data_IF_002475182465
#
_entry.id   IF_002475182465
#
_cell.length_a   1.000
_cell.length_b   1.000
_cell.length_c   1.000
_cell.angle_alpha   90.00
_cell.angle_beta   90.00
_cell.angle_gamma   90.00
#
_symmetry.space_group_name_H-M   'P 1'
#
loop_
_entity.id
_entity.type
_entity.pdbx_description
1 polymer ?
#
# COMPACT_ATOMS: atom_id res chain seq x y z
N UNK A 1 -76.52 -27.28 -42.99
CA UNK A 1 -76.22 -26.97 -41.86
C UNK A 1 -74.36 -27.17 -41.41
N UNK A 2 -74.07 -26.15 -40.35
CA UNK A 2 -73.07 -25.74 -39.94
C UNK A 2 -71.76 -25.31 -40.27
N UNK A 3 -71.34 -23.84 -40.15
CA UNK A 3 -71.18 -23.04 -39.05
C UNK A 3 -69.61 -23.11 -39.98
N UNK A 4 -68.55 -21.50 -40.73
CA UNK A 4 -67.69 -21.23 -40.62
C UNK A 4 -67.48 -20.80 -39.06
N UNK A 5 -66.01 -21.41 -38.96
CA UNK A 5 -65.44 -20.67 -38.06
C UNK A 5 -64.22 -19.74 -38.17
N UNK A 6 -64.39 -18.77 -38.49
CA UNK A 6 -63.17 -17.53 -38.68
C UNK A 6 -61.69 -18.07 -37.72
N UNK A 7 -60.83 -18.51 -37.87
CA UNK A 7 -59.43 -18.43 -37.21
C UNK A 7 -58.78 -17.08 -37.01
N UNK A 8 -58.73 -16.14 -36.28
CA UNK A 8 -58.66 -14.65 -36.29
C UNK A 8 -56.80 -15.46 -35.75
N UNK A 9 -55.85 -14.62 -36.73
CA UNK A 9 -54.32 -15.11 -36.49
C UNK A 9 -54.03 -13.77 -35.58
N UNK A 10 -53.68 -13.90 -34.25
CA UNK A 10 -52.89 -13.27 -33.66
C UNK A 10 -51.36 -12.87 -34.13
N UNK A 11 -50.93 -12.17 -34.16
CA UNK A 11 -49.76 -11.57 -34.76
C UNK A 11 -49.60 -11.00 -33.02
N UNK A 12 -48.49 -11.99 -32.41
CA UNK A 12 -48.59 -11.84 -31.36
C UNK A 12 -46.81 -11.01 -31.25
N UNK A 13 -46.80 -9.40 -31.78
CA UNK A 13 -45.45 -8.48 -31.40
C UNK A 13 -45.11 -9.01 -30.42
N UNK A 14 -43.62 -10.09 -30.53
CA UNK A 14 -43.03 -10.33 -29.27
C UNK A 14 -41.91 -8.99 -29.06
N UNK A 15 -42.37 -8.32 -28.11
CA UNK A 15 -41.46 -7.19 -27.42
C UNK A 15 -40.69 -8.03 -27.06
N UNK A 16 -39.37 -7.79 -27.62
CA UNK A 16 -37.78 -7.64 -27.67
C UNK A 16 -37.90 -7.04 -25.96
N UNK A 17 -38.14 -7.48 -25.04
CA UNK A 17 -37.55 -7.02 -23.66
C UNK A 17 -35.96 -7.47 -23.61
N UNK A 18 -34.97 -6.36 -24.20
CA UNK A 18 -33.96 -6.39 -23.68
C UNK A 18 -33.83 -6.54 -22.59
N UNK A 19 -33.48 -7.47 -21.76
CA UNK A 19 -33.15 -8.13 -20.51
C UNK A 19 -31.79 -7.53 -20.25
N UNK A 20 -32.02 -6.11 -19.63
CA UNK A 20 -30.80 -4.74 -19.25
C UNK A 20 -30.65 -5.63 -17.80
N UNK A 21 -29.62 -6.99 -18.08
CA UNK A 21 -29.00 -7.63 -16.65
C UNK A 21 -29.18 -6.22 -15.63
N UNK A 22 -29.57 -6.62 -14.69
CA UNK A 22 -29.88 -5.54 -13.68
C UNK A 22 -28.38 -6.06 -13.23
N UNK A 23 -27.37 -4.80 -13.01
CA UNK A 23 -26.22 -5.21 -12.23
C UNK A 23 -26.86 -4.33 -10.79
N UNK A 24 -27.23 -5.00 -9.80
CA UNK A 24 -27.67 -4.65 -8.59
C UNK A 24 -27.23 -3.56 -7.60
N UNK A 25 -26.23 -2.88 -8.37
CA UNK A 25 -26.13 -1.73 -8.52
C UNK A 25 -25.33 -0.65 -8.88
N UNK A 26 -25.74 0.49 -9.18
CA UNK A 26 -25.25 1.86 -9.45
C UNK A 26 -24.14 2.65 -9.35
N UNK A 27 -23.01 3.17 -9.71
CA UNK A 27 -21.94 3.80 -9.23
C UNK A 27 -22.31 4.69 -7.98
N UNK A 28 -23.88 5.40 -8.28
CA UNK A 28 -23.94 6.48 -7.04
C UNK A 28 -24.61 5.37 -5.99
N UNK A 29 -24.91 4.38 -5.85
CA UNK A 29 -25.36 3.43 -5.00
C UNK A 29 -23.49 2.69 -4.24
N UNK A 30 -22.82 2.57 -4.80
CA UNK A 30 -21.26 1.98 -4.93
C UNK A 30 -20.74 2.91 -4.04
N UNK A 31 -20.81 3.98 -4.74
CA UNK A 31 -20.25 5.72 -3.75
C UNK A 31 -21.10 5.47 -2.46
N UNK A 32 -21.92 5.62 -2.23
CA UNK A 32 -22.73 5.67 -1.12
C UNK A 32 -22.29 5.11 -0.05
N UNK A 33 -22.62 3.55 -0.41
CA UNK A 33 -22.05 2.28 0.37
C UNK A 33 -20.40 2.30 0.68
N UNK A 34 -19.16 3.04 0.05
CA UNK A 34 -18.21 3.19 0.53
C UNK A 34 -18.50 4.50 1.47
N UNK A 35 -19.11 5.63 1.33
CA UNK A 35 -19.32 6.57 1.95
C UNK A 35 -19.44 6.34 3.50
N UNK A 36 -20.37 5.37 3.42
CA UNK A 36 -21.39 5.11 5.30
C UNK A 36 -20.32 4.06 5.95
N UNK A 37 -19.71 2.87 4.72
CA UNK A 37 -18.48 2.30 5.26
C UNK A 37 -17.32 2.77 5.79
N UNK A 38 -16.69 3.50 5.22
CA UNK A 38 -15.47 4.42 5.98
C UNK A 38 -15.81 5.31 6.98
N UNK A 39 -17.24 5.72 7.68
CA UNK A 39 -17.54 6.61 8.30
C UNK A 39 -17.41 5.42 9.70
N UNK A 40 -18.61 4.12 9.33
CA UNK A 40 -18.70 2.76 10.13
C UNK A 40 -18.62 1.45 9.70
N UNK A 41 -17.19 1.39 10.47
CA UNK A 41 -17.07 0.09 10.06
C UNK A 41 -17.79 -1.05 10.96
N UNK A 42 -19.41 -1.09 10.51
CA UNK A 42 -20.08 -2.07 11.67
C UNK A 42 -20.42 -3.11 10.67
N UNK A 43 -20.74 -4.49 11.00
CA UNK A 43 -21.03 -5.56 10.87
C UNK A 43 -21.45 -5.53 9.32
N UNK A 44 -20.79 -6.16 8.26
CA UNK A 44 -21.08 -6.05 6.89
C UNK A 44 -22.08 -7.25 6.66
N UNK A 45 -23.29 -7.31 6.17
CA UNK A 45 -24.37 -8.28 5.43
C UNK A 45 -24.06 -7.89 4.00
N UNK A 46 -23.31 -9.10 3.28
CA UNK A 46 -22.68 -8.64 1.80
C UNK A 46 -24.42 -8.81 1.37
N UNK A 47 -25.21 -7.97 0.30
CA UNK A 47 -26.14 -8.14 -0.35
C UNK A 47 -25.87 -9.29 -1.51
N UNK A 48 -26.99 -9.89 -1.87
CA UNK A 48 -26.29 -11.28 -2.77
C UNK A 48 -26.76 -10.45 -4.31
N UNK A 49 -25.76 -10.36 -4.75
CA UNK A 49 -25.34 -10.26 -6.37
C UNK A 49 -25.44 -11.25 -6.90
N UNK A 50 -26.00 -10.51 -8.40
CA UNK A 50 -25.65 -11.74 -9.33
C UNK A 50 -24.24 -11.98 -9.25
N UNK A 51 -23.89 -13.49 -10.46
CA UNK A 51 -22.68 -13.23 -10.88
C UNK A 51 -22.07 -12.72 -12.21
N UNK A 52 -21.10 -12.07 -12.06
CA UNK A 52 -20.62 -11.69 -13.12
C UNK A 52 -20.35 -12.52 -14.09
N UNK A 53 -20.48 -12.18 -15.48
CA UNK A 53 -19.66 -12.47 -16.32
C UNK A 53 -18.41 -12.11 -16.44
N UNK A 54 -17.32 -12.71 -17.21
CA UNK A 54 -15.96 -12.90 -17.26
C UNK A 54 -15.58 -11.37 -18.30
N UNK A 55 -16.78 -11.32 -19.04
CA UNK A 55 -17.22 -9.58 -19.45
C UNK A 55 -17.15 -8.35 -18.89
N UNK A 56 -18.20 -8.66 -17.90
CA UNK A 56 -18.33 -8.16 -17.18
C UNK A 56 -17.45 -7.49 -16.06
N UNK A 57 -16.66 -8.31 -15.23
CA UNK A 57 -15.39 -8.24 -14.51
C UNK A 57 -14.63 -6.96 -14.51
N UNK A 58 -13.89 -6.46 -15.52
CA UNK A 58 -13.66 -5.77 -15.69
C UNK A 58 -14.03 -4.40 -15.29
N UNK A 59 -15.27 -3.99 -16.11
CA UNK A 59 -16.07 -2.69 -16.35
C UNK A 59 -16.66 -2.88 -14.66
N UNK A 60 -16.99 -3.87 -14.43
CA UNK A 60 -17.19 -3.67 -12.26
C UNK A 60 -16.22 -2.96 -11.30
N UNK A 61 -14.98 -4.06 -11.77
CA UNK A 61 -13.58 -3.41 -10.72
C UNK A 61 -13.36 -1.58 -10.93
N UNK A 62 -13.52 -1.05 -12.35
CA UNK A 62 -13.19 0.20 -12.54
C UNK A 62 -14.53 0.99 -11.97
N UNK A 63 -15.56 0.37 -12.16
CA UNK A 63 -16.51 1.37 -11.38
C UNK A 63 -17.09 1.03 -9.54
N UNK A 64 -16.13 0.39 -9.38
CA UNK A 64 -15.81 -0.30 -7.78
C UNK A 64 -15.03 0.65 -7.47
N UNK A 65 -13.69 1.02 -8.41
CA UNK A 65 -12.47 1.86 -7.93
C UNK A 65 -12.83 3.37 -8.44
N UNK A 66 -13.69 3.58 -9.13
CA UNK A 66 -13.82 5.50 -8.99
C UNK A 66 -15.14 5.59 -7.91
N UNK A 67 -16.18 4.21 -7.07
CA UNK A 67 -17.02 4.87 -6.78
C UNK A 67 -15.88 4.77 -4.99
N UNK A 68 -15.00 3.87 -4.89
CA UNK A 68 -14.40 3.92 -3.56
C UNK A 68 -13.67 5.56 -3.74
N UNK A 69 -13.01 5.77 -4.57
CA UNK A 69 -11.89 7.28 -5.07
C UNK A 69 -13.20 8.46 -4.62
N UNK A 70 -14.27 8.34 -5.38
CA UNK A 70 -15.35 9.16 -5.37
C UNK A 70 -15.77 9.44 -3.63
N UNK A 71 -16.02 8.49 -2.31
CA UNK A 71 -16.74 8.20 -1.60
C UNK A 71 -15.00 8.78 -0.61
N UNK A 72 -13.90 8.48 -1.05
CA UNK A 72 -13.04 8.97 -0.01
C UNK A 72 -12.44 10.15 -0.46
N UNK A 73 -12.47 10.92 -1.28
CA UNK A 73 -12.25 12.20 -2.00
C UNK A 73 -13.05 13.05 -0.85
N UNK A 74 -14.40 12.82 -0.80
CA UNK A 74 -15.37 13.15 0.32
C UNK A 74 -14.89 13.52 1.65
N UNK A 75 -14.12 12.75 1.94
CA UNK A 75 -13.86 12.84 3.36
C UNK A 75 -13.08 14.55 3.93
N UNK A 76 -13.84 14.59 5.25
CA UNK A 76 -13.01 15.83 5.48
C UNK A 76 -11.84 15.61 6.09
N UNK A 77 -10.38 15.46 5.79
CA UNK A 77 -9.46 15.26 6.29
C UNK A 77 -8.04 15.75 5.44
N UNK A 78 -7.31 16.07 5.90
CA UNK A 78 -5.68 16.70 5.57
C UNK A 78 -5.41 16.24 4.13
N UNK A 79 -5.13 17.30 3.15
CA UNK A 79 -4.88 16.43 1.88
C UNK A 79 -3.37 16.67 1.59
N UNK A 80 -2.86 15.38 1.23
CA UNK A 80 -1.27 15.97 1.12
C UNK A 80 -1.03 17.17 0.08
N UNK A 81 -0.04 17.55 0.12
CA UNK A 81 0.21 18.93 -0.83
C UNK A 81 0.84 18.62 -1.99
N UNK A 82 0.85 19.50 -3.12
CA UNK A 82 1.18 19.22 -4.44
C UNK A 82 2.62 18.86 -4.29
N UNK A 83 3.18 17.93 -5.05
CA UNK A 83 3.96 17.25 -5.28
C UNK A 83 5.06 18.63 -5.82
N UNK A 84 6.33 18.99 -5.08
CA UNK A 84 6.71 19.73 -5.89
C UNK A 84 8.54 19.10 -5.58
N UNK A 85 9.43 19.13 -6.16
CA UNK A 85 10.98 18.62 -5.98
C UNK A 85 11.50 18.69 -4.60
N UNK A 86 11.93 17.32 -3.81
CA UNK A 86 12.36 17.29 -2.61
C UNK A 86 13.27 17.74 -2.55
N UNK A 87 13.57 18.43 -1.10
CA UNK A 87 14.04 19.47 -0.46
C UNK A 87 13.90 19.88 0.67
N UNK A 88 14.56 20.29 1.66
CA UNK A 88 14.42 20.62 3.32
C UNK A 88 13.01 21.40 3.39
N UNK A 89 12.52 21.79 2.81
CA UNK A 89 11.66 23.29 2.43
C UNK A 89 10.33 22.05 1.95
N UNK A 90 9.97 21.53 1.46
CA UNK A 90 8.88 20.38 0.96
C UNK A 90 8.59 19.64 2.38
N UNK A 91 8.04 20.17 3.40
CA UNK A 91 7.44 19.48 4.81
C UNK A 91 5.97 19.83 4.45
N UNK A 92 5.03 18.83 4.95
CA UNK A 92 3.60 18.92 5.48
C UNK A 92 3.71 18.42 7.23
N UNK A 93 2.33 18.03 7.71
CA UNK A 93 2.37 17.79 9.17
C UNK A 93 1.09 17.13 9.35
N UNK A 94 0.79 16.14 9.28
CA UNK A 94 -0.59 15.60 10.49
C UNK A 94 -0.27 15.31 11.83
N UNK A 95 -1.57 16.30 12.32
CA UNK A 95 -1.80 16.01 13.26
C UNK A 95 -1.97 14.75 13.49
N UNK A 96 -2.02 13.96 14.59
CA UNK A 96 -2.65 12.60 15.23
C UNK A 96 -4.10 12.52 16.39
N UNK A 97 -4.73 11.48 16.25
CA UNK A 97 -5.82 11.96 17.32
C UNK A 97 -5.23 11.56 18.49
N UNK A 98 -5.67 12.76 19.49
CA UNK A 98 -4.73 12.91 20.81
C UNK A 98 -5.02 11.60 21.76
N UNK A 99 -6.31 10.79 21.17
CA UNK A 99 -7.17 9.50 21.94
C UNK A 99 -6.01 8.12 21.47
N UNK A 100 -5.00 8.37 20.18
CA UNK A 100 -4.04 7.29 20.01
C UNK A 100 -2.71 8.00 20.52
N UNK A 101 -2.52 8.87 20.70
CA UNK A 101 -0.68 9.24 20.95
C UNK A 101 -1.17 11.22 21.38
N UNK A 102 -1.00 11.56 22.56
CA UNK A 102 -1.31 12.30 23.22
C UNK A 102 -0.33 13.70 22.46
N UNK A 103 -0.88 15.02 21.98
CA UNK A 103 -0.56 16.19 21.41
C UNK A 103 0.86 15.69 20.12
N UNK A 104 0.10 14.80 19.41
CA UNK A 104 1.55 14.18 18.52
C UNK A 104 1.14 14.51 17.15
N UNK A 105 2.17 15.40 16.87
CA UNK A 105 1.99 15.75 15.04
C UNK A 105 3.36 14.99 14.59
N UNK A 106 3.11 14.24 13.46
CA UNK A 106 3.84 13.62 12.29
C UNK A 106 4.40 14.51 11.09
N UNK A 107 5.78 15.46 11.51
CA UNK A 107 5.89 15.53 10.35
C UNK A 107 6.51 15.08 9.15
N UNK A 108 6.39 15.19 8.05
CA UNK A 108 7.11 14.43 6.65
C UNK A 108 7.90 15.88 5.76
N UNK A 109 8.76 15.16 5.16
CA UNK A 109 9.18 15.41 3.54
C UNK A 109 7.83 14.97 2.58
N UNK A 110 7.66 15.93 1.35
CA UNK A 110 7.05 15.05 0.43
C UNK A 110 7.03 15.64 -0.81
N UNK A 111 8.26 15.27 -1.78
CA UNK A 111 8.54 15.76 -2.89
C UNK A 111 8.94 14.33 -3.60
N UNK A 112 9.24 15.02 -5.20
CA UNK A 112 9.66 14.46 -6.30
C UNK A 112 11.21 14.50 -6.16
N UNK A 113 11.74 13.52 -7.37
CA UNK A 113 13.08 13.53 -7.82
C UNK A 113 13.14 12.90 -9.55
N UNK A 114 13.61 13.87 -10.34
CA UNK A 114 13.24 13.91 -11.53
C UNK A 114 12.53 14.15 -12.40
N UNK A 115 11.75 14.24 -13.65
CA UNK A 115 10.83 13.86 -14.17
C UNK A 115 9.63 13.54 -14.44
N UNK A 116 8.22 14.05 -13.90
CA UNK A 116 7.53 13.36 -13.81
C UNK A 116 6.99 11.88 -15.12
N UNK A 117 7.22 10.39 -15.29
CA UNK A 117 6.85 9.87 -16.11
C UNK A 117 5.44 9.35 -16.56
N UNK A 118 5.10 9.14 -17.57
CA UNK A 118 3.50 9.12 -18.41
C UNK A 118 2.25 8.65 -17.53
N UNK A 119 3.36 7.22 -16.59
CA UNK A 119 2.29 6.62 -16.08
C UNK A 119 2.28 7.15 -14.63
N UNK A 120 2.79 8.55 -14.13
CA UNK A 120 2.94 8.85 -12.86
C UNK A 120 3.97 8.73 -12.13
N UNK A 121 3.83 9.21 -10.64
CA UNK A 121 5.73 8.94 -10.08
C UNK A 121 5.10 7.80 -9.44
N UNK A 122 6.43 6.73 -9.08
CA UNK A 122 6.30 6.22 -7.80
C UNK A 122 6.43 6.39 -6.96
N UNK A 123 5.60 5.57 -5.97
CA UNK A 123 6.43 5.94 -4.48
C UNK A 123 7.19 5.71 -3.21
N UNK A 124 8.03 6.21 -2.61
CA UNK A 124 8.89 5.71 -1.91
C UNK A 124 8.81 6.00 -0.48
N UNK A 125 8.02 5.06 0.56
CA UNK A 125 7.74 5.62 2.01
C UNK A 125 9.05 5.73 2.83
N UNK A 126 10.07 6.20 2.81
CA UNK A 126 11.29 5.43 3.86
C UNK A 126 10.87 6.32 5.06
N UNK A 127 11.24 4.82 5.92
CA UNK A 127 11.21 5.25 7.60
C UNK A 127 12.59 4.92 8.00
N UNK A 128 13.12 6.00 9.05
CA UNK A 128 14.04 6.21 9.74
C UNK A 128 14.56 5.20 10.47
N UNK A 129 15.74 5.15 10.89
CA UNK A 129 16.14 4.39 12.17
C UNK A 129 16.16 5.14 13.55
N UNK A 130 15.86 4.19 14.61
CA UNK A 130 16.09 4.76 16.23
C UNK A 130 17.30 5.45 16.02
N UNK A 131 16.99 7.07 17.21
CA UNK A 131 18.46 7.50 16.98
C UNK A 131 16.94 9.29 17.62
N UNK A 132 18.25 9.90 17.71
CA UNK A 132 17.29 11.57 18.21
C UNK A 132 16.37 11.90 16.50
N UNK A 133 15.24 12.10 17.20
CA UNK A 133 14.18 11.73 15.81
C UNK A 133 14.28 12.94 14.93
N UNK A 134 14.82 14.09 15.08
CA UNK A 134 15.56 15.28 13.92
C UNK A 134 16.22 14.39 13.12
N UNK A 135 17.44 14.08 13.37
CA UNK A 135 18.33 14.11 12.82
C UNK A 135 18.29 12.72 12.11
N UNK A 136 17.32 11.82 12.37
CA UNK A 136 16.77 10.67 11.80
C UNK A 136 16.27 10.91 10.55
N UNK A 137 15.45 12.21 10.85
CA UNK A 137 14.58 12.69 10.05
C UNK A 137 15.18 13.32 9.11
N UNK A 138 16.22 14.02 9.20
CA UNK A 138 17.19 14.80 7.90
C UNK A 138 17.89 13.96 7.77
N UNK A 139 18.16 12.55 8.35
CA UNK A 139 19.47 11.66 7.64
C UNK A 139 18.36 11.30 6.59
N UNK A 140 17.14 10.78 6.43
CA UNK A 140 16.25 10.48 5.53
C UNK A 140 16.19 11.00 4.65
N UNK A 141 15.76 12.23 4.19
CA UNK A 141 15.43 12.87 3.57
C UNK A 141 17.24 12.91 2.81
N UNK A 142 18.32 13.07 3.23
CA UNK A 142 19.65 13.12 2.60
C UNK A 142 19.66 11.89 2.00
N UNK A 143 19.15 10.77 2.70
CA UNK A 143 19.78 9.24 1.97
C UNK A 143 18.73 9.19 0.78
N UNK A 144 17.51 10.10 0.57
CA UNK A 144 16.36 10.07 -0.36
C UNK A 144 16.72 10.83 -1.23
N UNK A 145 17.44 11.91 -1.36
CA UNK A 145 17.84 12.87 -2.32
C UNK A 145 19.11 12.73 -2.71
N UNK A 146 20.59 11.56 -2.18
CA UNK A 146 21.71 11.45 -2.54
C UNK A 146 22.09 10.38 -2.23
N UNK A 147 21.55 9.54 -1.91
CA UNK A 147 22.29 7.94 -1.42
C UNK A 147 21.23 7.14 -2.36
N UNK A 148 19.83 7.38 -2.77
CA UNK A 148 19.19 5.89 -3.56
C UNK A 148 18.52 7.09 -4.90
N UNK A 149 19.56 6.01 -5.52
CA UNK A 149 19.03 5.80 -7.60
C UNK A 149 17.95 5.62 -7.44
N UNK A 150 16.72 6.35 -7.47
CA UNK A 150 15.64 5.55 -8.16
C UNK A 150 15.01 6.84 -8.39
N UNK A 151 15.03 7.96 -8.89
CA UNK A 151 14.43 8.60 -10.20
C UNK A 151 14.53 8.00 -10.98
N UNK A 152 12.82 8.64 -11.77
CA UNK A 152 12.01 9.69 -11.28
C UNK A 152 11.32 8.84 -10.16
N UNK A 153 10.63 9.49 -9.07
CA UNK A 153 10.25 9.38 -7.54
C UNK A 153 9.60 10.33 -7.10
N UNK A 154 8.58 9.43 -6.44
CA UNK A 154 7.78 10.49 -5.27
C UNK A 154 8.72 9.85 -3.71
N UNK A 155 9.12 11.03 -2.88
CA UNK A 155 9.19 10.26 -1.61
C UNK A 155 8.36 10.88 -0.59
N UNK A 156 7.57 10.20 0.16
CA UNK A 156 7.43 10.32 1.72
C UNK A 156 7.95 9.80 2.69
N UNK A 157 8.95 10.92 4.08
CA UNK A 157 9.47 10.76 4.83
C UNK A 157 8.99 11.24 5.84
N UNK A 158 8.28 10.76 6.41
CA UNK A 158 8.18 10.47 7.98
C UNK A 158 8.52 11.17 8.80
N UNK A 159 8.58 11.53 9.84
CA UNK A 159 9.41 11.62 11.11
C UNK A 159 8.61 10.79 12.19
N UNK A 160 9.33 10.21 13.17
CA UNK A 160 8.27 9.71 14.56
C UNK A 160 8.03 11.09 15.29
N UNK A 161 6.38 10.99 15.74
CA UNK A 161 5.95 12.25 16.49
C UNK A 161 6.65 12.40 17.80
N UNK A 162 6.59 11.66 18.27
CA UNK A 162 7.10 10.56 19.93
C UNK A 162 8.13 9.79 20.04
N UNK A 163 8.95 10.01 21.10
CA UNK A 163 10.09 9.05 21.21
C UNK A 163 9.11 8.42 22.40
N UNK A 164 10.00 7.80 23.42
CA UNK A 164 9.87 6.84 24.09
C UNK A 164 8.86 5.39 23.97
N UNK A 165 7.81 5.31 24.65
CA UNK A 165 7.05 4.19 24.51
C UNK A 165 6.13 4.19 22.77
N UNK A 166 6.13 5.60 22.42
CA UNK A 166 5.56 5.45 21.52
C UNK A 166 6.66 5.67 20.16
N UNK A 167 7.41 5.76 20.57
CA UNK A 167 8.65 5.46 19.47
C UNK A 167 8.59 4.26 18.42
N UNK A 168 7.65 3.82 17.72
CA UNK A 168 7.59 2.48 16.81
C UNK A 168 6.22 2.65 15.32
N UNK A 169 6.85 2.22 14.62
CA UNK A 169 6.10 2.55 13.22
C UNK A 169 4.92 1.61 13.12
N UNK A 170 4.74 0.98 14.36
CA UNK A 170 3.40 0.31 13.53
C UNK A 170 2.25 0.47 15.04
N UNK A 171 2.40 1.38 15.29
CA UNK A 171 2.04 1.82 17.13
C UNK A 171 0.25 2.49 16.08
N UNK A 172 -0.96 2.44 16.92
CA UNK A 172 -2.40 2.28 16.85
C UNK A 172 -1.86 3.98 15.62
N UNK A 173 -1.37 4.82 16.36
CA UNK A 173 -1.27 5.95 16.16
C UNK A 173 -1.01 6.11 14.48
N UNK A 174 0.32 5.83 14.13
CA UNK A 174 0.62 5.57 13.13
C UNK A 174 0.11 4.91 12.46
N UNK A 175 -0.45 3.63 12.50
CA UNK A 175 -1.39 3.16 11.49
C UNK A 175 -3.06 3.83 11.01
N UNK A 176 -3.08 4.67 11.93
CA UNK A 176 -4.26 5.87 11.66
C UNK A 176 -3.44 6.82 10.62
N UNK A 177 -2.24 7.36 10.54
CA UNK A 177 -1.58 8.02 10.01
C UNK A 177 -1.02 6.82 8.47
N UNK A 178 -0.89 6.05 8.30
CA UNK A 178 -1.09 4.91 7.23
C UNK A 178 -2.08 4.95 6.82
N UNK A 179 -3.08 4.24 7.26
CA UNK A 179 -4.72 4.63 6.38
C UNK A 179 -4.95 5.66 5.62
N UNK A 180 -4.38 6.87 6.42
CA UNK A 180 -4.51 8.35 5.71
C UNK A 180 -3.95 8.41 4.53
N UNK A 181 -2.52 8.20 4.70
CA UNK A 181 -1.59 8.43 3.47
C UNK A 181 -2.15 7.72 2.47
N UNK A 182 -2.28 6.27 2.96
CA UNK A 182 -2.37 5.30 1.31
C UNK A 182 -3.48 5.62 1.45
N UNK A 183 -4.90 6.42 1.43
CA UNK A 183 -5.73 6.96 0.93
C UNK A 183 -5.44 7.77 -0.11
N UNK A 184 -4.68 9.21 0.76
CA UNK A 184 -4.04 10.34 0.18
C UNK A 184 -3.35 10.04 -1.14
N UNK A 185 -2.43 8.84 -1.33
CA UNK A 185 -2.02 8.46 -2.43
C UNK A 185 -2.52 7.40 -3.97
N UNK A 186 -3.62 6.95 -2.78
CA UNK A 186 -4.70 6.45 -4.37
C UNK A 186 -5.75 7.35 -4.97
N UNK A 187 -5.76 8.40 -4.28
CA UNK A 187 -6.67 9.78 -4.61
C UNK A 187 -5.71 10.69 -5.69
N UNK A 188 -4.33 11.04 -5.08
CA UNK A 188 -3.44 12.09 -5.63
C UNK A 188 -3.57 11.65 -7.40
N UNK A 189 -3.85 13.14 -8.09
CA UNK A 189 -3.43 12.97 -9.53
C UNK A 189 -2.10 12.71 -9.51
N UNK A 190 -1.44 11.87 -10.60
CA UNK A 190 0.05 12.15 -11.20
C UNK A 190 0.76 10.95 -10.71
N UNK A 191 -0.04 10.01 -9.42
CA UNK A 191 1.01 8.84 -9.04
C UNK A 191 0.44 7.58 -9.50
N UNK A 192 1.76 7.08 -9.72
CA UNK A 192 1.46 5.61 -9.59
C UNK A 192 0.96 4.64 -8.65
N UNK A 193 -0.70 4.55 -8.48
CA UNK A 193 -1.18 3.70 -7.65
C UNK A 193 -0.31 2.36 -7.94
N UNK A 194 0.10 1.64 -8.40
CA UNK A 194 0.45 0.32 -8.80
C UNK A 194 1.84 0.22 -7.95
N UNK A 195 2.78 1.68 -7.92
CA UNK A 195 4.36 1.71 -7.40
C UNK A 195 4.26 2.22 -6.29
N UNK A 196 3.60 1.79 -5.40
CA UNK A 196 3.87 1.99 -3.73
C UNK A 196 4.67 1.45 -3.10
N UNK A 197 6.37 1.59 -2.85
CA UNK A 197 6.85 0.87 -1.74
C UNK A 197 7.11 1.17 -0.31
N UNK A 198 6.90 0.89 0.35
CA UNK A 198 7.81 1.11 1.52
C UNK A 198 9.07 0.27 2.12
N UNK A 199 10.15 0.82 2.89
CA UNK A 199 11.33 0.96 3.04
C UNK A 199 12.14 1.42 4.48
N UNK A 200 12.83 1.03 4.75
CA UNK A 200 13.86 1.68 6.00
C UNK A 200 14.73 0.74 6.42
N UNK A 201 15.54 1.64 7.11
CA UNK A 201 17.07 1.23 8.00
C UNK A 201 16.25 0.88 9.52
N UNK A 202 17.18 0.02 10.42
CA UNK A 202 17.12 -0.30 11.73
C UNK A 202 15.71 -0.61 12.37
N UNK A 203 15.62 0.74 12.90
CA UNK A 203 13.88 0.36 13.47
C UNK A 203 13.39 0.94 12.61
N UNK A 204 13.34 1.59 11.59
CA UNK A 204 12.58 1.68 10.35
C UNK A 204 12.58 0.38 9.01
N UNK A 205 13.46 -0.62 9.57
CA UNK A 205 13.36 -1.81 8.93
C UNK A 205 12.65 -2.60 9.46
N UNK A 206 12.33 -2.81 11.09
CA UNK A 206 11.06 -2.98 11.57
C UNK A 206 9.99 -2.85 10.90
N UNK A 207 9.84 -1.49 11.23
CA UNK A 207 8.63 -1.45 10.63
C UNK A 207 8.21 -1.40 9.37
N UNK A 208 8.98 -1.05 8.24
CA UNK A 208 8.62 -1.53 6.78
C UNK A 208 8.56 -3.58 6.70
N UNK A 209 9.30 -4.20 7.58
CA UNK A 209 8.98 -5.42 7.46
C UNK A 209 7.50 -5.95 8.43
N UNK A 210 7.18 -4.95 9.28
CA UNK A 210 5.31 -4.90 9.82
C UNK A 210 4.74 -4.49 8.31
N UNK A 211 4.56 -3.10 8.31
CA UNK A 211 4.09 -2.92 7.36
C UNK A 211 3.72 -3.36 5.76
N UNK A 212 5.04 -4.13 5.62
CA UNK A 212 5.16 -5.09 4.85
C UNK A 212 3.64 -6.33 4.69
N UNK A 213 3.83 -6.69 5.52
CA UNK A 213 3.11 -8.12 5.70
C UNK A 213 1.60 -7.82 6.20
N UNK A 214 1.14 -6.78 7.26
CA UNK A 214 -0.15 -5.41 7.65
C UNK A 214 -0.87 -5.09 6.29
N UNK A 215 -0.29 -4.27 5.41
CA UNK A 215 -0.48 -3.78 4.21
C UNK A 215 -0.42 -4.12 3.28
N UNK A 216 -0.41 -5.41 3.00
CA UNK A 216 0.45 -6.24 2.02
C UNK A 216 -0.31 -5.41 0.09
N UNK A 217 -1.69 -5.96 0.56
CA UNK A 217 -2.40 -5.25 -0.99
C UNK A 217 -2.39 -3.70 -1.36
N UNK A 218 -1.69 -2.79 -0.68
CA UNK A 218 -0.91 -1.73 -0.93
C UNK A 218 -0.14 -1.50 -1.43
N UNK A 219 1.23 -2.71 -1.32
CA UNK A 219 2.77 -2.38 -1.69
C UNK A 219 2.72 -3.23 -3.15
N UNK A 220 3.44 -2.52 -3.72
CA UNK A 220 4.42 -3.39 -5.14
C UNK A 220 5.35 -3.72 -4.30
N UNK A 221 6.44 -3.64 -3.38
CA UNK A 221 7.33 -4.08 -2.56
C UNK A 221 7.50 -3.44 -1.40
N UNK A 222 8.46 -4.27 -0.13
CA UNK A 222 9.01 -3.77 0.69
C UNK A 222 10.21 -4.08 0.70
N UNK A 223 10.99 -3.07 1.27
CA UNK A 223 12.67 -3.44 1.65
C UNK A 223 13.15 -2.93 3.10
N UNK A 224 13.17 -3.79 3.73
CA UNK A 224 13.63 -3.51 5.34
C UNK A 224 14.96 -3.55 5.02
N UNK A 225 15.52 -3.31 5.82
CA UNK A 225 17.15 -3.22 5.82
C UNK A 225 17.59 -3.00 7.49
N UNK A 226 18.36 -4.11 7.85
CA UNK A 226 19.01 -3.97 8.98
C UNK A 226 18.07 -3.84 10.13
N UNK A 227 16.59 -4.66 9.63
CA UNK A 227 15.46 -5.28 10.83
C UNK A 227 15.54 -6.11 11.14
N UNK A 228 14.60 -7.26 11.89
CA UNK A 228 14.45 -8.57 12.21
C UNK A 228 13.55 -8.70 12.60
N UNK A 229 12.17 -8.44 12.68
CA UNK A 229 10.99 -8.86 12.82
C UNK A 229 10.62 -10.51 13.13
N UNK A 230 10.15 -11.32 13.99
CA UNK A 230 10.16 -12.55 14.16
C UNK A 230 8.96 -12.55 13.44
N UNK A 231 8.46 -13.75 12.76
CA UNK A 231 7.79 -14.08 11.62
C UNK A 231 5.74 -13.88 12.26
N UNK A 232 6.35 -14.49 13.55
CA UNK A 232 5.10 -13.98 14.28
C UNK A 232 4.20 -12.53 14.45
N UNK A 233 5.55 -11.55 13.94
CA UNK A 233 4.90 -10.09 13.88
C UNK A 233 4.91 -9.92 12.52
N UNK A 234 5.32 -10.55 11.93
CA UNK A 234 5.09 -9.94 10.49
C UNK A 234 5.05 -11.24 9.35
N UNK A 235 4.09 -12.18 9.42
CA UNK A 235 3.94 -13.32 8.86
C UNK A 235 4.40 -13.05 7.71
N UNK A 236 5.39 -14.05 7.06
CA UNK A 236 5.45 -14.05 5.27
C UNK A 236 4.76 -14.11 4.33
N UNK A 237 3.67 -15.39 4.86
CA UNK A 237 2.81 -15.47 4.41
C UNK A 237 1.54 -14.46 3.50
N UNK A 238 1.79 -13.39 4.40
CA UNK A 238 0.95 -12.18 4.09
C UNK A 238 1.33 -11.49 2.90
N UNK A 239 2.74 -11.55 2.69
CA UNK A 239 3.57 -11.52 1.66
C UNK A 239 3.37 -11.98 -0.07
N UNK A 240 2.44 -12.37 -0.21
CA UNK A 240 2.29 -13.54 -1.66
C UNK A 240 2.44 -12.61 -2.51
N UNK A 241 2.38 -11.68 -3.26
CA UNK A 241 1.94 -10.58 -4.03
C UNK A 241 2.40 -9.57 -4.00
N UNK A 242 3.56 -9.31 -3.21
CA UNK A 242 4.25 -8.24 -3.54
C UNK A 242 5.74 -9.22 -3.28
N UNK A 243 6.70 -8.07 -3.80
CA UNK A 243 8.20 -7.93 -3.84
C UNK A 243 8.34 -7.65 -2.29
N UNK A 244 9.55 -8.72 -1.91
CA UNK A 244 10.07 -8.60 -0.53
C UNK A 244 11.91 -8.76 -0.32
N UNK A 245 12.23 -7.75 0.17
CA UNK A 245 13.89 -7.63 0.31
C UNK A 245 14.31 -7.00 1.84
N UNK A 246 14.62 -8.30 2.09
CA UNK A 246 15.49 -7.65 3.32
C UNK A 246 16.60 -7.90 3.44
N UNK A 247 17.67 -6.89 3.90
CA UNK A 247 18.91 -6.99 4.06
C UNK A 247 19.54 -7.08 5.08
N UNK A 248 20.13 -7.74 5.89
CA UNK A 248 20.99 -7.74 7.25
C UNK A 248 22.26 -7.99 7.14
N UNK A 249 23.16 -7.49 7.75
CA UNK A 249 24.52 -7.53 7.95
C UNK A 249 24.55 -9.47 8.49
N UNK A 250 25.55 -10.12 8.34
CA UNK A 250 25.65 -11.43 8.73
C UNK A 250 26.44 -11.53 10.09
N UNK A 251 26.74 -10.06 10.65
CA UNK A 251 27.67 -10.13 11.97
C UNK A 251 26.62 -9.42 12.66
N UNK A 252 25.51 -8.33 12.15
CA UNK A 252 24.50 -7.84 12.95
C UNK A 252 24.03 -8.77 14.01
N UNK A 253 24.54 -9.35 15.26
CA UNK A 253 23.86 -10.05 16.07
C UNK A 253 22.84 -9.16 17.05
N UNK A 254 22.60 -7.98 17.10
CA UNK A 254 22.09 -7.21 18.12
C UNK A 254 20.20 -7.21 17.81
N UNK A 255 20.12 -7.63 19.10
CA UNK A 255 18.55 -7.90 19.14
C UNK A 255 18.19 -9.34 17.52
N UNK A 256 19.30 -10.15 17.88
CA UNK A 256 19.72 -11.66 16.77
C UNK A 256 18.56 -11.18 15.73
N UNK A 257 18.80 -10.14 14.96
CA UNK A 257 18.16 -9.49 13.44
C UNK A 257 19.21 -10.69 12.51
N UNK A 258 20.36 -10.91 12.47
CA UNK A 258 20.96 -12.44 11.44
C UNK A 258 20.10 -13.35 11.86
N UNK A 259 19.60 -13.72 13.50
CA UNK A 259 19.28 -15.32 13.15
C UNK A 259 17.87 -15.14 13.05
N UNK A 260 17.03 -14.24 13.08
CA UNK A 260 15.57 -13.99 12.62
C UNK A 260 15.80 -13.15 11.02
N UNK A 261 16.74 -12.84 10.26
CA UNK A 261 16.71 -12.49 8.83
C UNK A 261 17.26 -14.57 8.07
N UNK A 262 17.39 -15.29 8.89
CA UNK A 262 17.86 -16.52 8.16
C UNK A 262 16.32 -17.07 8.39
N UNK A 263 15.56 -16.81 9.56
CA UNK A 263 14.06 -17.79 9.66
C UNK A 263 13.41 -17.03 8.85
N UNK A 264 13.46 -15.69 8.81
CA UNK A 264 12.44 -14.96 7.04
C UNK A 264 12.78 -15.68 6.14
N UNK A 265 14.11 -15.88 5.76
CA UNK A 265 14.54 -16.51 4.56
C UNK A 265 14.03 -17.25 4.12
N UNK A 266 14.26 -18.41 5.49
CA UNK A 266 14.27 -19.56 4.88
C UNK A 266 12.34 -19.83 5.09
N UNK A 267 11.64 -19.34 5.75
CA UNK A 267 10.02 -18.86 5.39
C UNK A 267 9.73 -18.60 3.78
N UNK A 268 10.17 -17.54 3.18
CA UNK A 268 10.32 -17.59 1.53
C UNK A 268 10.30 -18.37 0.64
N UNK A 269 11.69 -18.86 1.09
CA UNK A 269 12.23 -19.67 0.37
C UNK A 269 10.84 -21.47 0.36
N UNK A 270 10.89 -21.82 1.05
CA UNK A 270 9.68 -22.34 1.59
C UNK A 270 8.54 -22.16 0.73
N UNK A 271 7.98 -21.11 1.29
CA UNK A 271 6.62 -20.20 0.44
C UNK A 271 6.54 -20.37 -0.86
N UNK A 272 7.99 -20.07 -1.52
CA UNK A 272 7.72 -19.88 -3.10
C UNK A 272 8.39 -21.18 -3.23
N UNK A 273 9.04 -22.05 -2.68
CA UNK A 273 8.82 -23.46 -3.42
C UNK A 273 7.68 -24.34 -3.58
N UNK A 274 6.70 -23.92 -2.72
CA UNK A 274 5.43 -24.17 -2.15
C UNK A 274 4.46 -23.34 -4.03
N UNK A 275 4.73 -22.41 -4.19
CA UNK A 275 3.69 -20.95 -4.95
C UNK A 275 5.15 -20.33 -5.29
N UNK A 276 5.63 -20.86 -6.99
CA UNK A 276 6.93 -20.49 -7.89
C UNK A 276 6.60 -19.09 -8.58
N UNK A 277 5.11 -18.75 -8.27
CA UNK A 277 4.70 -17.28 -9.35
C UNK A 277 4.28 -16.53 -8.01
N UNK A 278 4.84 -16.72 -6.87
CA UNK A 278 4.14 -16.21 -5.73
C UNK A 278 5.51 -15.43 -4.51
N UNK A 279 5.37 -14.91 -3.76
CA UNK A 279 6.61 -14.71 -2.93
C UNK A 279 7.77 -14.23 -2.81
N UNK A 280 7.83 -13.55 -4.60
CA UNK A 280 9.32 -13.51 -4.86
C UNK A 280 10.22 -12.27 -3.95
N UNK A 281 11.02 -13.08 -3.48
CA UNK A 281 11.64 -11.91 -2.88
C UNK A 281 13.33 -11.97 -2.87
N UNK A 282 14.17 -11.18 -1.87
CA UNK A 282 15.36 -11.05 -1.58
C UNK A 282 16.02 -10.64 -0.18
N UNK A 283 15.79 -11.91 0.20
CA UNK A 283 16.39 -12.21 1.87
C UNK A 283 17.61 -12.55 1.65
N UNK A 284 18.75 -11.53 2.01
CA UNK A 284 20.24 -11.97 2.22
C UNK A 284 20.78 -11.58 3.99
N UNK A 285 21.43 -12.35 4.08
CA UNK A 285 22.62 -12.14 5.22
C UNK A 285 24.05 -12.03 4.28
N UNK A 286 24.32 -10.64 4.53
CA UNK A 286 25.93 -9.97 4.03
C UNK A 286 27.18 -9.92 4.69
N UNK A 287 27.79 -11.13 3.88
CA UNK A 287 28.94 -11.50 4.95
C UNK A 287 29.84 -10.40 5.05
N UNK A 288 30.33 -10.81 6.68
CA UNK A 288 31.40 -10.06 6.98
C UNK A 288 30.86 -8.49 7.57
N UNK A 289 29.47 -8.18 7.15
CA UNK A 289 28.57 -6.93 7.54
C UNK A 289 28.10 -6.91 8.96
N UNK A 290 28.39 -5.60 9.41
CA UNK A 290 27.39 -5.57 10.87
C UNK A 290 26.14 -4.60 10.37
N UNK A 291 25.85 -4.37 11.45
CA UNK A 291 24.16 -3.30 10.92
C UNK A 291 24.57 -2.04 10.28
N UNK A 292 25.79 -1.86 10.14
CA UNK A 292 25.85 -0.72 8.15
C UNK A 292 26.32 -1.28 7.43
N UNK A 293 25.97 -1.07 5.99
CA UNK A 293 26.26 -1.90 5.08
C UNK A 293 25.64 -0.48 4.41
N UNK A 294 26.03 -1.12 2.55
CA UNK A 294 25.49 -0.56 1.14
C UNK A 294 24.09 -0.81 0.99
N UNK A 295 23.27 0.41 1.67
CA UNK A 295 21.47 0.53 1.64
C UNK A 295 21.05 0.61 0.08
N UNK A 296 22.10 1.07 -1.15
CA UNK A 296 21.78 1.66 -2.53
C UNK A 296 21.34 0.86 -3.24
N UNK A 297 20.83 -0.58 -3.30
CA UNK A 297 21.07 -1.82 -4.10
C UNK A 297 19.50 -1.80 -3.56
N UNK A 298 18.81 -1.29 -2.57
CA UNK A 298 17.36 -1.63 -2.37
C UNK A 298 16.54 -0.93 -3.23
N UNK A 299 16.85 0.77 -3.67
CA UNK A 299 15.17 1.11 -4.08
C UNK A 299 15.76 0.50 -6.04
N UNK A 300 16.20 0.26 -6.33
CA UNK A 300 16.73 -0.35 -7.65
C UNK A 300 15.98 -1.38 -7.72
N UNK A 301 16.01 -2.45 -6.61
CA UNK A 301 15.27 -4.11 -6.70
C UNK A 301 13.50 -4.05 -6.51
N UNK A 302 13.30 -2.75 -5.14
CA UNK A 302 11.92 -2.49 -5.41
C UNK A 302 11.37 -2.05 -6.67
N UNK A 303 11.73 -1.04 -7.46
CA UNK A 303 11.04 -0.81 -8.78
C UNK A 303 10.86 -1.79 -9.61
N UNK A 304 11.51 -3.03 -10.12
CA UNK A 304 11.03 -3.81 -10.77
C UNK A 304 9.74 -4.24 -10.28
N UNK A 305 9.09 -4.15 -9.69
CA UNK A 305 7.78 -4.44 -8.95
C UNK A 305 6.90 -3.60 -9.19
N UNK A 306 5.45 -4.19 -9.93
CA UNK A 306 3.93 -3.08 -10.03
C UNK A 306 3.31 -4.05 -8.36
N UNK A 307 2.26 -3.56 -8.17
CA UNK A 307 1.01 -3.91 -7.40
C UNK A 307 0.05 -4.68 -8.59
N UNK A 308 -0.48 -5.83 -8.41
CA UNK A 308 -1.67 -6.15 -9.02
C UNK A 308 -2.44 -5.85 -8.10
N UNK A 309 -3.91 -5.04 -8.69
CA UNK A 309 -4.86 -5.21 -7.44
C UNK A 309 -5.73 -6.24 -7.59
N UNK A 310 -5.91 -7.32 -8.45
CA UNK A 310 -6.68 -8.38 -8.55
C UNK A 310 -5.63 -9.40 -8.58
N UNK A 311 -4.55 -9.86 -7.82
CA UNK A 311 -3.97 -11.27 -7.87
C UNK A 311 -4.85 -12.04 -7.62
#
# INVERSE_FOLDING_TARGET
>A
MKRLQLCRTLACGGAFVASVGLFAQTPQEMAAYFTQRIGQPSVFTPAQGDALSPEGLAPARDMVWAAWQEANARLDEPKLPELLPLTADTKGALALPDSLEPSATMDYYWGSKGEQPAAGWPVYIYLHGSGPREREWSNGLKFATTLFEDAPSAYFVPRIPNEGEYYRWWQRSKQWAWNWLLRQLMLQDGLDARKIYVFGISEGGYGSQRLASFYADYWAAAGPMAGGEPLKNAPAENCRNIGFSLLTGAEDTGFYRNELTALVQAAFDSLQALHPDAYRHRVELLPGQGHNFDYRPTTPWLRAFERDPWP
#
